data_IF_844311042370
#
_entry.id   IF_844311042370
#
_cell.length_a   1.000
_cell.length_b   1.000
_cell.length_c   1.000
_cell.angle_alpha   90.00
_cell.angle_beta   90.00
_cell.angle_gamma   90.00
#
_symmetry.space_group_name_H-M   'P 1'
#
loop_
_entity.id
_entity.type
_entity.pdbx_description
1 polymer ?
#
# COMPACT_ATOMS: atom_id res chain seq x y z
N UNK A 1 -11.61 -15.35 23.64
CA UNK A 1 -12.91 -14.62 23.58
C UNK A 1 -12.00 -13.85 22.08
N UNK A 2 -13.27 -13.99 21.29
CA UNK A 2 -12.96 -13.26 19.61
C UNK A 2 -13.81 -12.08 19.55
N UNK A 3 -13.05 -11.53 20.01
CA UNK A 3 -13.80 -9.89 19.63
C UNK A 3 -14.28 -9.95 18.56
N UNK A 4 -15.85 -9.25 18.38
CA UNK A 4 -16.59 -9.30 17.23
C UNK A 4 -16.26 -7.69 17.03
N UNK A 5 -15.66 -7.75 15.72
CA UNK A 5 -15.37 -6.44 15.04
C UNK A 5 -16.67 -5.80 14.91
N UNK A 6 -17.39 -4.70 15.05
CA UNK A 6 -18.77 -4.30 14.82
C UNK A 6 -18.76 -4.63 13.30
N UNK A 7 -19.50 -4.98 12.26
CA UNK A 7 -19.40 -4.90 10.97
C UNK A 7 -19.71 -3.61 10.32
N UNK A 8 -19.75 -2.56 10.85
CA UNK A 8 -19.87 -1.61 10.65
C UNK A 8 -18.85 -0.49 11.15
N UNK A 9 -17.46 -0.36 10.43
CA UNK A 9 -16.46 0.06 10.80
C UNK A 9 -15.90 1.63 9.52
N UNK A 10 -15.31 2.35 9.96
CA UNK A 10 -13.93 2.95 8.96
C UNK A 10 -13.39 2.24 8.50
N UNK A 11 -13.32 1.47 7.41
CA UNK A 11 -12.44 0.16 7.05
C UNK A 11 -10.74 1.16 6.78
N UNK A 12 -9.61 0.42 7.32
CA UNK A 12 -8.70 0.60 6.20
C UNK A 12 -8.50 -1.20 6.04
N UNK A 13 -7.86 -1.21 4.53
CA UNK A 13 -7.69 -2.31 3.61
C UNK A 13 -6.39 -2.24 3.04
N UNK A 14 -5.47 -3.16 2.96
CA UNK A 14 -4.35 -2.99 2.70
C UNK A 14 -3.66 -4.75 2.03
N UNK A 15 -2.80 -5.13 1.77
CA UNK A 15 -2.08 -6.20 1.35
C UNK A 15 -0.87 -6.30 1.51
N UNK A 16 -0.40 -7.21 2.79
CA UNK A 16 0.90 -7.23 3.00
C UNK A 16 2.11 -7.81 1.58
N UNK A 17 2.74 -6.98 2.03
CA UNK A 17 3.97 -7.39 1.15
C UNK A 17 4.89 -8.68 1.68
N UNK A 18 4.56 -10.18 1.37
CA UNK A 18 5.36 -10.80 1.55
C UNK A 18 7.34 -11.45 1.47
N UNK A 19 7.72 -10.59 0.36
CA UNK A 19 9.09 -10.64 -0.17
C UNK A 19 9.69 -9.40 -0.15
N UNK A 20 8.94 -8.39 1.01
CA UNK A 20 9.48 -7.07 1.44
C UNK A 20 10.99 -7.17 1.20
N UNK A 21 11.74 -8.17 1.98
CA UNK A 21 13.39 -8.18 1.78
C UNK A 21 13.78 -7.84 0.81
N UNK A 22 13.64 -7.95 -0.57
CA UNK A 22 14.28 -7.93 -1.91
C UNK A 22 14.34 -6.62 -2.51
N UNK A 23 12.91 -5.49 -1.65
CA UNK A 23 12.58 -4.46 -2.20
C UNK A 23 13.50 -3.16 -0.88
N UNK A 24 13.43 -3.92 0.45
CA UNK A 24 14.62 -3.04 1.36
C UNK A 24 16.03 -3.04 0.87
N UNK A 25 16.54 -4.31 0.31
CA UNK A 25 17.82 -5.03 0.13
C UNK A 25 18.57 -3.70 -1.15
N UNK A 26 17.15 -3.52 -2.20
CA UNK A 26 17.04 -2.42 -3.34
C UNK A 26 17.58 -1.76 -3.18
N UNK A 27 16.49 -0.85 -2.54
CA UNK A 27 16.65 0.24 -1.69
C UNK A 27 17.84 0.89 -0.34
N UNK A 28 18.25 -0.14 0.07
CA UNK A 28 19.51 0.63 0.72
C UNK A 28 20.80 -0.02 -0.26
N UNK A 29 20.80 -0.99 -1.45
CA UNK A 29 21.80 -1.11 -2.28
C UNK A 29 22.01 0.22 -2.96
N UNK A 30 21.39 1.70 -2.79
CA UNK A 30 21.21 2.69 -3.51
C UNK A 30 21.25 4.21 -2.62
N UNK A 31 21.99 3.20 -1.58
CA UNK A 31 21.94 3.99 -0.46
C UNK A 31 20.64 5.18 0.35
N UNK A 32 19.60 4.74 0.41
CA UNK A 32 18.44 5.19 0.90
C UNK A 32 18.54 4.25 2.19
N UNK A 33 18.31 5.37 3.06
CA UNK A 33 18.20 5.26 4.68
C UNK A 33 16.84 5.31 4.63
N UNK A 34 16.49 4.32 6.24
CA UNK A 34 14.94 4.59 7.17
C UNK A 34 14.41 3.89 6.49
N UNK A 35 15.09 2.57 5.62
CA UNK A 35 13.55 2.01 4.60
C UNK A 35 12.62 1.35 5.58
N UNK A 36 11.53 1.16 5.12
CA UNK A 36 10.73 0.55 6.33
C UNK A 36 10.53 -0.79 6.13
N UNK A 37 10.84 -1.45 7.37
CA UNK A 37 10.87 -3.05 7.66
C UNK A 37 9.87 -3.65 7.12
N UNK A 38 10.59 -4.89 6.59
CA UNK A 38 9.73 -5.67 5.48
C UNK A 38 8.48 -6.24 5.82
N UNK A 39 8.12 -6.77 7.04
CA UNK A 39 7.30 -6.74 7.78
C UNK A 39 6.19 -5.79 7.78
N UNK A 40 6.15 -4.34 7.56
CA UNK A 40 5.44 -3.38 7.81
C UNK A 40 5.03 -2.85 6.64
N UNK A 41 5.38 -3.51 5.29
CA UNK A 41 5.31 -3.00 3.87
C UNK A 41 3.89 -3.60 3.55
N UNK A 42 3.41 -2.56 2.58
CA UNK A 42 2.01 -3.21 2.16
C UNK A 42 1.62 -2.06 1.23
N UNK A 43 0.28 -2.46 0.51
CA UNK A 43 -0.23 -1.68 -0.17
C UNK A 43 -1.47 -1.22 0.32
N UNK A 44 -1.44 -0.15 1.01
CA UNK A 44 -2.94 0.13 0.89
C UNK A 44 -4.47 0.00 -0.34
N UNK A 45 -5.02 -0.48 0.19
CA UNK A 45 -6.26 -0.83 -0.80
C UNK A 45 -7.50 0.47 -0.91
N UNK A 46 -7.39 0.43 0.90
CA UNK A 46 -8.60 1.62 1.10
C UNK A 46 -7.86 1.98 2.25
N UNK A 47 -8.20 3.41 2.39
CA UNK A 47 -8.55 4.38 3.81
C UNK A 47 -10.03 5.29 3.75
N UNK A 48 -10.62 4.47 4.22
CA UNK A 48 -12.15 5.34 4.41
C UNK A 48 -12.10 5.76 5.66
N UNK A 49 -12.75 6.78 5.96
CA UNK A 49 -13.55 7.47 6.94
C UNK A 49 -14.84 7.56 6.89
N UNK A 50 -15.11 7.38 6.13
CA UNK A 50 -16.84 7.00 6.05
C UNK A 50 -16.93 5.52 6.62
N UNK A 51 -17.64 5.34 7.59
CA UNK A 51 -18.54 3.69 7.87
C UNK A 51 -19.20 2.73 7.09
N UNK A 52 -18.73 2.16 7.33
CA UNK A 52 -19.48 1.53 5.85
C UNK A 52 -19.33 -0.51 6.67
N UNK A 53 -20.56 -0.89 5.97
CA UNK A 53 -20.95 -2.67 6.64
C UNK A 53 -19.67 -3.46 5.63
N UNK A 54 -18.92 -4.02 6.59
CA UNK A 54 -17.74 -4.83 5.76
C UNK A 54 -18.05 -6.19 5.60
N UNK A 55 -19.42 -6.31 6.24
CA UNK A 55 -20.08 -8.25 6.09
C UNK A 55 -20.69 -8.49 4.85
N UNK A 56 -20.70 -7.25 3.89
CA UNK A 56 -21.27 -7.76 2.46
C UNK A 56 -20.35 -8.01 1.35
N UNK A 57 -19.35 -7.71 1.93
CA UNK A 57 -18.00 -7.65 1.05
C UNK A 57 -16.94 -8.76 1.07
N UNK A 58 -17.12 -10.13 0.34
CA UNK A 58 -15.96 -11.00 -0.09
C UNK A 58 -14.72 -10.57 0.34
N UNK A 59 -13.55 -11.42 1.15
CA UNK A 59 -12.27 -10.92 1.65
C UNK A 59 -12.22 -11.56 0.35
N UNK A 60 -10.63 -11.08 -0.24
CA UNK A 60 -9.53 -11.08 -1.21
C UNK A 60 -8.82 -12.46 -0.40
N UNK A 61 -8.81 -13.44 -0.61
CA UNK A 61 -7.80 -14.41 0.23
C UNK A 61 -7.00 -15.33 -0.38
N UNK A 62 -6.74 -14.76 -2.06
CA UNK A 62 -5.33 -15.16 -2.53
C UNK A 62 -4.11 -14.04 -3.13
N UNK A 63 -3.40 -14.42 -3.18
CA UNK A 63 -1.87 -13.73 -3.12
C UNK A 63 -2.06 -13.58 -4.32
N UNK A 64 -1.15 -12.39 -4.59
CA UNK A 64 -1.05 -11.60 -6.19
C UNK A 64 0.42 -11.28 -6.21
N UNK A 65 1.37 -11.75 -7.40
CA UNK A 65 2.00 -12.04 -7.30
C UNK A 65 2.17 -10.87 -9.16
N UNK A 66 3.24 -10.10 -8.86
CA UNK A 66 3.10 -8.92 -9.90
C UNK A 66 4.84 -8.96 -10.17
N UNK A 67 5.20 -8.78 -11.38
CA UNK A 67 6.66 -8.52 -11.85
C UNK A 67 6.96 -6.87 -12.59
N UNK A 68 7.73 -6.41 -11.29
CA UNK A 68 7.85 -4.98 -12.41
C UNK A 68 8.89 -4.91 -13.23
N UNK A 69 9.28 -3.77 -13.64
CA UNK A 69 10.24 -3.42 -14.94
C UNK A 69 10.74 -1.92 -14.70
N UNK A 70 11.84 -2.09 -14.06
CA UNK A 70 12.50 -0.34 -13.90
C UNK A 70 11.22 0.98 -13.14
N UNK A 71 10.47 -0.08 -12.69
CA UNK A 71 9.69 0.79 -11.71
C UNK A 71 10.48 1.76 -10.90
N UNK A 72 10.02 3.26 -10.87
CA UNK A 72 10.89 4.35 -10.29
C UNK A 72 9.98 4.43 -9.00
N UNK A 73 10.29 4.75 -7.71
CA UNK A 73 9.99 5.24 -6.89
C UNK A 73 9.02 6.82 -6.93
N UNK A 74 7.91 7.64 -5.96
CA UNK A 74 8.06 8.84 -6.98
C UNK A 74 7.35 9.15 -5.14
N UNK A 75 7.18 10.76 -4.98
CA UNK A 75 6.83 11.27 -4.32
C UNK A 75 5.28 11.27 -3.52
N UNK A 76 5.17 10.54 -2.19
CA UNK A 76 3.76 10.69 -2.14
C UNK A 76 3.46 11.50 -0.55
N UNK A 77 2.92 12.49 -0.78
CA UNK A 77 3.04 13.66 0.31
C UNK A 77 4.64 13.93 0.99
N UNK A 78 4.61 13.45 2.17
CA UNK A 78 6.06 13.37 2.67
C UNK A 78 6.97 12.10 2.09
N UNK A 79 6.04 10.78 2.13
CA UNK A 79 6.77 9.87 1.73
C UNK A 79 7.43 9.66 0.42
N UNK A 80 8.00 8.20 0.24
CA UNK A 80 8.19 7.59 -1.39
C UNK A 80 7.81 6.77 -1.01
N UNK A 81 6.85 6.37 -2.37
CA UNK A 81 6.31 5.17 -2.49
C UNK A 81 6.54 4.39 -4.19
N UNK A 82 6.78 2.98 -3.67
CA UNK A 82 7.10 2.58 -5.34
C UNK A 82 5.80 2.01 -5.67
N UNK A 83 5.13 2.38 -7.18
CA UNK A 83 4.04 2.36 -7.84
C UNK A 83 3.97 0.94 -7.91
N UNK A 84 2.54 0.29 -7.75
CA UNK A 84 1.83 -1.14 -8.21
C UNK A 84 0.99 -1.01 -8.46
N UNK A 85 0.95 -1.67 -9.64
CA UNK A 85 -0.81 -1.92 -11.02
C UNK A 85 -0.94 -3.05 -11.29
N UNK A 86 -1.99 -3.43 -10.68
CA UNK A 86 -2.62 -5.08 -10.85
C UNK A 86 -3.69 -4.26 -10.76
N UNK A 87 -4.70 -4.77 -11.56
CA UNK A 87 -6.54 -5.16 -12.08
C UNK A 87 -6.98 -5.65 -10.67
N UNK A 88 -6.43 -6.72 -9.77
CA UNK A 88 -6.96 -7.18 -8.77
C UNK A 88 -7.41 -6.12 -7.34
N UNK A 89 -6.43 -5.18 -7.64
CA UNK A 89 -6.29 -3.84 -6.63
C UNK A 89 -6.70 -3.00 -6.97
N UNK A 90 -7.43 -2.66 -8.11
CA UNK A 90 -8.58 -2.11 -8.41
C UNK A 90 -9.78 -2.03 -8.10
N UNK A 91 -10.32 -3.50 -8.78
CA UNK A 91 -10.96 -3.95 -8.60
C UNK A 91 -11.62 -4.33 -6.86
N UNK A 92 -10.94 -4.68 -6.00
CA UNK A 92 -10.71 -4.14 -4.71
C UNK A 92 -11.06 -3.23 -4.31
N UNK A 93 -10.47 -2.09 -5.10
CA UNK A 93 -10.82 -0.55 -4.10
C UNK A 93 -12.40 -0.18 -4.57
N UNK A 94 -12.95 -0.37 -6.00
CA UNK A 94 -13.89 0.07 -6.24
C UNK A 94 -14.79 -0.83 -5.24
N UNK A 95 -14.78 -2.15 -5.09
CA UNK A 95 -15.45 -2.77 -4.39
C UNK A 95 -16.01 -2.27 -3.61
N UNK A 96 -15.31 -1.64 -2.50
CA UNK A 96 -15.26 -0.79 -1.19
C UNK A 96 -15.92 0.30 -1.81
N UNK A 97 -16.16 1.31 -2.67
CA UNK A 97 -16.46 2.31 -3.42
C UNK A 97 -17.97 1.82 -3.43
N UNK A 98 -18.21 1.22 -4.35
CA UNK A 98 -19.25 0.35 -4.19
C UNK A 98 -20.47 0.69 -2.95
N UNK A 99 -20.27 -0.12 -1.72
CA UNK A 99 -20.79 0.20 -0.53
C UNK A 99 -20.47 1.28 0.11
N UNK A 100 -20.25 1.91 -0.62
CA UNK A 100 -20.33 3.99 0.24
C UNK A 100 -19.10 3.74 0.83
N UNK A 101 -17.59 3.41 0.85
CA UNK A 101 -16.73 3.72 1.11
C UNK A 101 -16.09 5.29 0.59
N UNK A 102 -15.40 5.65 0.96
CA UNK A 102 -14.81 6.94 0.84
C UNK A 102 -13.17 7.08 0.83
N UNK A 103 -12.38 7.31 0.00
CA UNK A 103 -10.94 7.90 0.70
C UNK A 103 -10.94 9.45 0.24
N UNK A 104 -9.51 10.03 0.83
CA UNK A 104 -9.57 11.77 0.70
C UNK A 104 -7.84 11.64 0.26
N UNK A 105 -7.29 10.16 -1.18
CA UNK A 105 -6.32 10.09 -1.36
C UNK A 105 -6.06 11.72 -2.47
N UNK A 106 -4.89 11.88 -2.56
CA UNK A 106 -4.25 13.02 -3.20
C UNK A 106 -5.00 13.67 -4.70
N UNK A 107 -5.40 14.93 -4.82
CA UNK A 107 -7.04 14.79 -6.03
C UNK A 107 -7.66 14.30 -6.06
N UNK A 108 -7.97 13.20 -5.18
CA UNK A 108 -9.07 12.28 -5.32
C UNK A 108 -8.86 11.36 -6.10
N UNK A 109 -7.60 10.89 -6.30
CA UNK A 109 -6.79 9.90 -7.34
C UNK A 109 -6.30 9.13 -6.30
N UNK A 110 -6.68 7.25 -6.53
CA UNK A 110 -6.14 6.18 -5.94
C UNK A 110 -4.91 5.82 -6.83
N UNK A 111 -3.76 5.74 -6.06
CA UNK A 111 -2.41 5.42 -6.47
C UNK A 111 -1.96 4.31 -5.43
N UNK A 112 -2.18 3.58 -6.17
CA UNK A 112 -1.51 2.17 -5.34
C UNK A 112 0.01 2.16 -5.44
N UNK A 113 0.53 1.90 -3.84
CA UNK A 113 2.08 2.19 -4.25
C UNK A 113 2.48 1.35 -2.75
N UNK A 114 3.63 0.86 -2.79
CA UNK A 114 4.63 0.70 -1.60
C UNK A 114 4.96 1.42 -0.74
N UNK A 115 5.03 2.09 0.30
CA UNK A 115 6.04 3.20 1.32
C UNK A 115 7.22 2.47 0.85
N UNK A 116 8.48 3.08 0.60
CA UNK A 116 9.61 2.91 1.36
C UNK A 116 10.01 3.58 2.16
N UNK A 117 9.77 4.32 2.53
CA UNK A 117 10.19 5.55 3.28
C UNK A 117 9.50 6.53 3.46
N UNK A 118 9.12 6.86 4.98
CA UNK A 118 8.66 8.17 5.55
C UNK A 118 9.60 9.34 5.35
N UNK A 119 8.97 10.92 5.51
CA UNK A 119 9.63 11.73 5.87
C UNK A 119 11.15 11.96 4.76
N UNK A 120 10.73 11.21 3.37
CA UNK A 120 12.13 11.34 2.48
C UNK A 120 12.36 13.20 1.82
N UNK A 121 13.79 13.33 2.03
CA UNK A 121 14.16 14.25 1.38
C UNK A 121 14.38 14.44 -0.07
N UNK A 122 14.91 15.74 -0.68
CA UNK A 122 14.82 16.21 -1.65
C UNK A 122 16.00 14.89 -2.23
N UNK A 123 16.82 15.00 -1.30
CA UNK A 123 17.87 14.04 -1.76
C UNK A 123 17.80 12.44 -2.06
N UNK A 124 16.69 11.82 -0.93
CA UNK A 124 16.28 10.30 -1.24
C UNK A 124 15.58 10.03 -2.88
N UNK A 125 14.58 11.67 -3.39
CA UNK A 125 14.46 11.28 -4.57
C UNK A 125 15.28 11.49 -6.08
N UNK A 126 16.47 12.35 -5.76
CA UNK A 126 17.17 12.73 -6.45
C UNK A 126 18.13 11.14 -6.76
N UNK A 127 18.39 10.17 -5.59
CA UNK A 127 19.16 8.76 -6.04
C UNK A 127 17.75 7.96 -6.95
N UNK A 128 16.91 8.13 -6.97
CA UNK A 128 15.88 7.65 -8.43
C UNK A 128 16.00 8.52 -9.75
N UNK A 129 16.78 9.37 -9.73
CA UNK A 129 16.58 10.46 -10.69
C UNK A 129 17.60 9.91 -11.98
N UNK A 130 18.44 9.12 -11.18
CA UNK A 130 19.71 8.38 -12.31
C UNK A 130 20.73 7.54 -11.81
N UNK A 131 19.07 6.23 -11.24
CA UNK A 131 19.77 4.83 -10.70
C UNK A 131 18.43 4.62 -11.51
N UNK A 132 18.81 3.10 -11.58
CA UNK A 132 17.37 2.32 -12.24
C UNK A 132 16.39 1.68 -11.15
N UNK A 133 15.09 1.93 -11.88
CA UNK A 133 14.12 1.57 -10.94
C UNK A 133 14.23 0.25 -10.58
N UNK A 134 13.26 -0.49 -9.70
CA UNK A 134 13.41 -1.77 -9.41
C UNK A 134 12.85 -2.63 -10.39
N UNK A 135 13.75 -3.42 -10.26
CA UNK A 135 13.11 -4.65 -11.30
C UNK A 135 13.44 -5.86 -10.48
N UNK A 136 11.77 -6.84 -10.75
CA UNK A 136 11.71 -7.75 -9.35
C UNK A 136 10.65 -8.71 -8.93
N UNK A 137 10.25 -9.51 -8.69
CA UNK A 137 9.21 -10.25 -8.48
C UNK A 137 8.60 -9.55 -7.48
N UNK A 138 7.16 -9.32 -6.80
CA UNK A 138 6.83 -8.83 -5.33
C UNK A 138 5.49 -9.64 -5.15
N UNK A 139 5.24 -10.44 -4.13
CA UNK A 139 4.63 -11.37 -4.09
C UNK A 139 3.33 -10.50 -2.54
N UNK A 140 2.25 -9.99 -2.93
CA UNK A 140 0.93 -9.41 -2.40
C UNK A 140 0.37 -10.66 -1.87
N UNK A 141 0.10 -10.59 -0.08
CA UNK A 141 -0.65 -11.71 0.63
C UNK A 141 -2.06 -11.56 0.36
N UNK A 142 -3.18 -11.83 0.91
CA UNK A 142 -4.30 -11.99 1.53
C UNK A 142 -4.71 -10.34 1.61
N UNK A 143 -6.13 -10.24 1.18
CA UNK A 143 -6.21 -8.57 1.84
C UNK A 143 -6.37 -8.38 3.52
N UNK A 144 -5.87 -7.79 3.99
CA UNK A 144 -6.71 -7.49 5.45
C UNK A 144 -7.40 -6.46 5.73
N UNK A 145 -8.42 -6.58 6.59
CA UNK A 145 -9.30 -5.06 7.02
C UNK A 145 -9.09 -5.07 8.50
N UNK A 146 -8.70 -4.01 8.49
CA UNK A 146 -8.97 -2.96 10.22
C UNK A 146 -9.81 -2.06 10.68
N UNK A 147 -10.07 -1.53 11.48
CA UNK A 147 -10.50 -0.43 12.14
C UNK A 147 -9.47 0.74 11.45
N UNK A 148 -10.02 1.50 10.94
CA UNK A 148 -8.86 3.12 10.81
C UNK A 148 -8.72 3.33 12.34
N UNK A 149 -7.70 3.37 12.44
CA UNK A 149 -6.95 3.66 14.16
C UNK A 149 -6.45 5.43 13.67
N UNK A 150 -6.36 5.92 14.54
CA UNK A 150 -6.45 7.76 14.78
C UNK A 150 -4.67 7.67 14.49
N UNK A 151 -4.45 8.28 13.60
CA UNK A 151 -2.51 8.77 13.57
C UNK A 151 -2.32 7.80 11.96
N UNK A 152 -2.60 7.00 11.68
CA UNK A 152 -2.04 6.50 10.15
C UNK A 152 -2.01 7.51 9.15
N UNK A 153 -0.71 6.71 8.41
CA UNK A 153 -0.64 7.92 7.24
C UNK A 153 -0.52 6.71 6.03
N UNK A 154 -2.00 6.70 5.21
CA UNK A 154 -2.13 6.10 4.01
C UNK A 154 -1.01 6.36 2.92
#
# INVERSE_FOLDING_TARGET
>A
MSDQIGTIIRPYVSRPLLNGQELVNWANGLGLEDVIAPEKMHVTVLYSKTPVDISVIPLARDAISLRLHNARPFRISSALGLPIEHPKIDETHKRYLAIGATHDYANGVFRPHITLRYDASEKDLDVFSTTRGFTGSLELGAEQIEPLRSGWRP
#
